data_IF_608851175750
#
_entry.id   IF_608851175750
#
_cell.length_a   1.000
_cell.length_b   1.000
_cell.length_c   1.000
_cell.angle_alpha   90.00
_cell.angle_beta   90.00
_cell.angle_gamma   90.00
#
_symmetry.space_group_name_H-M   'P 1'
#
loop_
_entity.id
_entity.type
_entity.pdbx_description
1 polymer ?
#
# COMPACT_ATOMS: atom_id res chain seq x y z
N UNK A 1 52.90 -9.05 -47.33
CA UNK A 1 51.48 -10.14 -48.59
C UNK A 1 51.44 -11.10 -46.93
N UNK A 2 50.78 -11.01 -45.84
CA UNK A 2 49.37 -10.57 -46.37
C UNK A 2 49.23 -9.70 -45.30
N UNK A 3 48.45 -9.00 -45.51
CA UNK A 3 47.76 -7.48 -44.62
C UNK A 3 46.41 -8.62 -43.97
N UNK A 4 46.34 -8.71 -42.15
CA UNK A 4 45.27 -9.38 -41.07
C UNK A 4 44.21 -7.76 -41.42
N UNK A 5 42.70 -7.82 -42.19
CA UNK A 5 42.28 -7.24 -41.89
C UNK A 5 41.24 -6.81 -40.49
N UNK A 6 41.39 -5.57 -40.07
CA UNK A 6 40.92 -4.91 -39.16
C UNK A 6 39.41 -4.61 -39.77
N UNK A 7 38.26 -5.40 -39.06
CA UNK A 7 36.85 -5.10 -39.42
C UNK A 7 36.05 -5.60 -38.00
N UNK A 8 35.81 -4.81 -37.55
CA UNK A 8 34.42 -4.13 -37.12
C UNK A 8 32.98 -5.38 -36.76
N UNK A 9 32.40 -5.27 -35.40
CA UNK A 9 31.17 -3.99 -35.36
C UNK A 9 30.89 -4.66 -33.72
N UNK A 10 30.52 -3.63 -33.47
CA UNK A 10 28.91 -3.93 -32.61
C UNK A 10 28.57 -4.70 -31.48
N UNK A 11 29.57 -4.73 -30.31
CA UNK A 11 29.16 -5.40 -29.29
C UNK A 11 27.22 -4.18 -29.01
N UNK A 12 26.75 -5.37 -29.54
CA UNK A 12 24.87 -4.97 -29.31
C UNK A 12 25.07 -4.67 -27.77
N UNK A 13 24.84 -3.39 -27.62
CA UNK A 13 24.09 -3.49 -25.88
C UNK A 13 22.69 -4.25 -25.76
N UNK A 14 22.40 -5.42 -25.62
CA UNK A 14 21.54 -6.12 -25.00
C UNK A 14 21.15 -5.44 -24.24
N UNK A 15 19.85 -4.62 -24.89
CA UNK A 15 19.13 -3.61 -24.02
C UNK A 15 17.81 -5.01 -23.16
N UNK A 16 18.65 -5.24 -22.01
CA UNK A 16 18.23 -6.39 -20.81
C UNK A 16 16.63 -5.37 -20.33
N UNK A 17 15.68 -5.80 -21.64
CA UNK A 17 14.56 -5.66 -21.08
C UNK A 17 13.56 -6.31 -20.26
N UNK A 18 14.32 -6.24 -18.33
CA UNK A 18 13.78 -6.43 -17.61
C UNK A 18 11.84 -6.53 -17.96
N UNK A 19 11.49 -7.52 -18.39
CA UNK A 19 10.12 -7.97 -18.08
C UNK A 19 9.71 -8.19 -16.89
N UNK A 20 8.33 -6.54 -16.32
CA UNK A 20 7.88 -6.40 -14.92
C UNK A 20 7.18 -7.51 -14.99
N UNK A 21 7.12 -8.92 -14.37
CA UNK A 21 6.18 -10.09 -14.39
C UNK A 21 5.08 -9.94 -13.64
N UNK A 22 5.02 -8.74 -12.56
CA UNK A 22 4.17 -8.90 -11.14
C UNK A 22 3.70 -7.31 -11.29
N UNK A 23 2.97 -6.99 -12.01
CA UNK A 23 2.49 -5.38 -12.15
C UNK A 23 0.93 -6.13 -12.85
N UNK A 24 -0.08 -5.05 -12.04
CA UNK A 24 -1.48 -5.54 -12.59
C UNK A 24 -1.63 -4.18 -13.58
N UNK A 25 -2.39 -4.38 -14.34
CA UNK A 25 -3.09 -3.72 -15.51
C UNK A 25 -3.39 -2.44 -15.49
N UNK A 26 -2.83 -0.88 -16.21
CA UNK A 26 -3.08 0.30 -15.48
C UNK A 26 -4.72 0.58 -15.08
N UNK A 27 -5.79 -0.24 -15.84
CA UNK A 27 -6.86 0.08 -15.28
C UNK A 27 -7.55 -0.25 -13.68
N UNK A 28 -6.67 -1.21 -13.30
CA UNK A 28 -6.40 -1.88 -11.80
C UNK A 28 -6.47 -0.29 -10.90
N UNK A 29 -5.42 0.53 -11.28
CA UNK A 29 -4.88 2.12 -10.47
C UNK A 29 -6.59 2.55 -9.94
N UNK A 30 -7.27 2.59 -11.44
CA UNK A 30 -8.78 3.38 -11.09
C UNK A 30 -9.64 2.67 -10.26
N UNK A 31 -9.56 1.50 -10.17
CA UNK A 31 -10.56 0.45 -9.02
C UNK A 31 -9.97 0.55 -7.88
N UNK A 32 -8.56 0.88 -7.70
CA UNK A 32 -7.76 1.15 -6.26
C UNK A 32 -8.05 2.29 -6.11
N UNK A 33 -8.22 3.49 -6.62
CA UNK A 33 -8.46 4.31 -5.53
C UNK A 33 -9.97 4.76 -5.31
N UNK A 34 -10.89 4.13 -6.34
CA UNK A 34 -12.50 3.65 -6.64
C UNK A 34 -12.49 3.10 -4.85
N UNK A 35 -11.96 2.34 -4.63
CA UNK A 35 -11.92 1.32 -2.99
C UNK A 35 -11.22 1.96 -2.30
N UNK A 36 -10.26 2.40 -2.34
CA UNK A 36 -9.17 2.79 -1.53
C UNK A 36 -9.75 4.37 -0.60
N UNK A 37 -10.73 5.44 -1.30
CA UNK A 37 -11.43 6.56 -0.69
C UNK A 37 -12.58 6.77 0.13
N UNK A 38 -13.35 5.34 -0.66
CA UNK A 38 -14.41 5.26 0.42
C UNK A 38 -14.13 4.41 2.05
N UNK A 39 -13.24 3.60 1.38
CA UNK A 39 -12.89 2.50 2.94
C UNK A 39 -11.97 3.80 3.56
N UNK A 40 -11.16 4.83 3.42
CA UNK A 40 -10.41 5.49 3.99
C UNK A 40 -11.47 6.64 4.80
N UNK A 41 -11.99 6.77 3.83
CA UNK A 41 -13.56 7.75 4.27
C UNK A 41 -14.32 7.57 5.30
N UNK A 42 -14.74 5.97 5.37
CA UNK A 42 -14.79 5.32 6.36
C UNK A 42 -14.02 5.17 7.78
N UNK A 43 -13.51 4.49 7.53
CA UNK A 43 -12.29 4.56 8.86
C UNK A 43 -12.16 5.66 9.15
N UNK A 44 -11.50 6.92 8.81
CA UNK A 44 -11.80 8.33 9.35
C UNK A 44 -12.72 8.53 10.16
N UNK A 45 -14.60 8.39 9.42
CA UNK A 45 -15.73 8.36 10.12
C UNK A 45 -15.59 7.55 11.69
N UNK A 46 -15.54 6.50 11.34
CA UNK A 46 -14.88 5.52 12.85
C UNK A 46 -13.99 5.81 13.60
N UNK A 47 -13.23 6.33 13.40
CA UNK A 47 -12.37 7.06 14.17
C UNK A 47 -12.94 8.18 15.17
N UNK A 48 -13.71 9.38 14.47
CA UNK A 48 -14.51 10.22 15.12
C UNK A 48 -15.75 10.46 15.51
N UNK A 49 -16.40 9.61 15.00
CA UNK A 49 -17.70 8.91 15.39
C UNK A 49 -17.79 8.27 16.40
N UNK A 50 -18.27 8.24 17.83
CA UNK A 50 -18.43 7.32 18.60
C UNK A 50 -19.50 6.73 18.05
N UNK A 51 -19.17 4.97 18.66
CA UNK A 51 -20.46 4.01 17.82
C UNK A 51 -21.02 3.92 16.59
N UNK A 52 -20.30 4.91 15.19
CA UNK A 52 -20.20 4.75 14.35
C UNK A 52 -20.58 3.62 13.49
N UNK A 53 -20.23 2.31 14.25
CA UNK A 53 -21.02 1.13 13.74
C UNK A 53 -22.38 0.72 14.13
N UNK A 54 -23.00 1.36 15.13
CA UNK A 54 -24.73 1.52 15.13
C UNK A 54 -25.63 1.76 14.36
N UNK A 55 -24.83 2.55 13.13
CA UNK A 55 -25.40 3.04 12.05
C UNK A 55 -25.76 1.94 11.22
N UNK A 56 -24.58 1.35 11.26
CA UNK A 56 -24.47 0.53 9.81
C UNK A 56 -24.87 -1.22 10.66
N UNK A 57 -26.58 -1.26 11.22
CA UNK A 57 -26.17 -2.69 11.86
C UNK A 57 -26.62 -3.59 11.29
N UNK A 58 -27.18 -3.49 10.37
CA UNK A 58 -26.54 -4.70 8.95
C UNK A 58 -25.36 -5.27 8.85
N UNK A 59 -24.58 -4.58 9.18
CA UNK A 59 -23.30 -5.23 9.55
C UNK A 59 -22.84 -5.88 10.58
N UNK A 60 -23.73 -6.25 11.49
CA UNK A 60 -23.68 -7.12 12.74
C UNK A 60 -23.68 -8.66 12.16
N UNK A 61 -23.26 -9.42 12.43
CA UNK A 61 -23.15 -10.89 12.21
C UNK A 61 -23.18 -11.85 13.42
N UNK A 62 -23.91 -12.56 13.82
CA UNK A 62 -23.48 -13.59 15.17
C UNK A 62 -22.88 -15.10 14.36
N UNK A 63 -21.76 -14.59 15.41
CA UNK A 63 -20.67 -15.39 15.57
C UNK A 63 -20.43 -16.42 16.27
N UNK A 64 -20.54 -18.00 16.61
CA UNK A 64 -20.39 -18.69 16.85
C UNK A 64 -19.06 -18.50 18.26
N UNK A 65 -19.25 -18.89 19.08
CA UNK A 65 -18.49 -19.13 20.28
C UNK A 65 -16.93 -19.65 20.34
N UNK A 66 -16.79 -20.66 18.80
CA UNK A 66 -15.38 -20.99 18.59
C UNK A 66 -14.75 -20.39 17.59
N UNK A 67 -15.47 -19.19 17.25
CA UNK A 67 -14.35 -18.40 16.25
C UNK A 67 -13.36 -17.76 16.60
N UNK A 68 -12.37 -17.42 16.35
CA UNK A 68 -10.67 -17.43 16.59
C UNK A 68 -10.89 -15.72 17.03
N UNK A 69 -10.64 -15.62 18.19
CA UNK A 69 -10.56 -14.34 18.95
C UNK A 69 -11.71 -14.40 19.68
N UNK A 70 -12.97 -14.96 19.32
CA UNK A 70 -13.82 -15.14 20.48
C UNK A 70 -13.50 -14.81 22.27
N UNK A 71 -12.33 -15.38 22.16
CA UNK A 71 -11.79 -15.22 23.89
C UNK A 71 -11.06 -14.12 24.35
N UNK A 72 -10.43 -13.54 23.09
CA UNK A 72 -9.78 -11.68 23.07
C UNK A 72 -10.76 -10.77 23.38
N UNK A 73 -11.95 -11.44 22.99
CA UNK A 73 -13.19 -10.20 22.88
C UNK A 73 -14.30 -10.37 24.29
N UNK A 74 -14.14 -11.67 24.82
CA UNK A 74 -14.88 -11.82 25.69
C UNK A 74 -14.59 -12.81 26.88
N UNK A 75 -13.49 -12.29 27.85
CA UNK A 75 -13.23 -13.19 29.16
C UNK A 75 -14.65 -14.31 29.29
N UNK A 76 -14.77 -15.66 29.55
CA UNK A 76 -15.50 -16.51 29.75
C UNK A 76 -16.72 -17.01 29.71
N UNK A 77 -16.81 -16.41 28.30
CA UNK A 77 -18.58 -17.16 27.80
C UNK A 77 -18.19 -17.73 26.59
N UNK A 78 -18.09 -19.12 26.45
CA UNK A 78 -18.33 -19.88 25.30
C UNK A 78 -19.46 -19.89 24.07
N UNK A 79 -20.58 -18.60 24.53
CA UNK A 79 -21.65 -18.41 24.08
C UNK A 79 -21.84 -18.07 22.20
N UNK A 80 -22.65 -17.65 21.63
CA UNK A 80 -22.36 -17.41 20.29
C UNK A 80 -22.94 -15.61 20.65
N UNK A 81 -22.03 -14.68 19.53
CA UNK A 81 -21.74 -13.63 20.02
C UNK A 81 -22.01 -12.78 18.65
N UNK A 82 -22.50 -11.53 18.90
CA UNK A 82 -22.79 -10.40 17.53
C UNK A 82 -21.64 -9.60 17.58
N UNK A 83 -21.17 -9.75 16.34
CA UNK A 83 -19.62 -8.69 16.01
C UNK A 83 -20.37 -8.14 14.76
N UNK A 84 -19.91 -7.21 15.04
CA UNK A 84 -19.75 -5.65 13.83
C UNK A 84 -18.48 -5.90 12.65
N UNK A 85 -18.77 -6.12 11.98
CA UNK A 85 -17.64 -6.93 10.40
C UNK A 85 -17.33 -5.45 9.77
N UNK A 86 -17.78 -4.25 10.47
CA UNK A 86 -17.03 -2.85 9.87
C UNK A 86 -15.64 -2.67 9.49
N UNK A 87 -15.19 -2.57 11.27
CA UNK A 87 -14.11 -2.83 10.60
C UNK A 87 -13.04 -3.93 9.80
N UNK A 88 -13.44 -4.67 9.82
CA UNK A 88 -12.29 -5.61 9.15
C UNK A 88 -12.92 -5.61 7.58
N UNK A 89 -13.79 -4.90 7.06
CA UNK A 89 -14.16 -4.75 5.88
C UNK A 89 -13.31 -3.30 5.15
N UNK A 90 -13.32 -2.77 6.18
CA UNK A 90 -12.58 -1.43 5.87
C UNK A 90 -11.02 -2.07 5.73
N UNK A 91 -10.31 -2.40 7.16
CA UNK A 91 -8.84 -2.76 6.60
C UNK A 91 -8.84 -3.51 5.73
N UNK A 92 -9.95 -4.16 4.66
CA UNK A 92 -9.64 -5.33 3.64
C UNK A 92 -9.91 -4.35 2.29
N UNK A 93 -10.75 -3.04 2.28
CA UNK A 93 -10.98 -2.98 1.07
C UNK A 93 -9.83 -2.00 0.96
N UNK A 94 -9.42 -1.49 2.17
CA UNK A 94 -8.08 -0.15 1.78
C UNK A 94 -6.90 -0.32 1.98
N UNK A 95 -6.59 -2.06 2.12
CA UNK A 95 -5.14 -2.67 2.10
C UNK A 95 -5.28 -3.25 0.38
N UNK A 96 -6.47 -3.96 0.07
CA UNK A 96 -7.09 -4.32 -1.17
C UNK A 96 -6.86 -3.17 -2.12
N UNK A 97 -7.61 -1.74 -2.22
CA UNK A 97 -7.13 -0.63 -2.98
C UNK A 97 -5.69 -0.01 -3.05
N UNK A 98 -4.81 -0.33 -2.11
CA UNK A 98 -3.64 0.39 -1.52
C UNK A 98 -3.06 -0.03 -2.35
N UNK A 99 -2.83 -1.53 -2.29
CA UNK A 99 -1.85 -2.70 -3.34
C UNK A 99 -2.39 -2.29 -4.96
N UNK A 100 -3.73 -2.92 -5.04
CA UNK A 100 -3.98 -2.15 -6.19
C UNK A 100 -3.36 -0.95 -7.18
N UNK A 101 -3.53 0.51 -6.16
CA UNK A 101 -2.75 1.56 -7.18
C UNK A 101 -1.38 1.23 -6.82
N UNK A 102 -0.72 0.58 -5.89
CA UNK A 102 0.71 0.59 -5.65
C UNK A 102 1.07 -0.09 -7.13
N UNK A 103 0.75 -1.28 -7.12
CA UNK A 103 1.09 -2.38 -7.93
C UNK A 103 0.62 -1.88 -9.31
N UNK A 104 -0.17 -1.51 -9.73
CA UNK A 104 -0.53 -0.93 -10.92
C UNK A 104 0.67 -0.36 -11.85
N UNK A 105 0.47 -0.80 -13.51
CA UNK A 105 1.39 -0.49 -14.16
C UNK A 105 0.87 1.29 -14.44
N UNK A 106 1.99 1.87 -15.34
CA UNK A 106 1.71 3.48 -15.49
C UNK A 106 1.42 3.65 -17.01
N UNK A 107 0.83 4.19 -17.76
CA UNK A 107 0.20 3.86 -19.12
C UNK A 107 1.65 3.55 -20.44
N UNK A 108 2.72 4.36 -20.06
CA UNK A 108 4.10 4.44 -20.44
C UNK A 108 5.33 3.56 -19.64
N UNK A 109 5.82 2.39 -19.46
CA UNK A 109 6.68 1.80 -18.63
C UNK A 109 8.18 1.94 -18.83
N UNK A 110 8.69 2.45 -18.73
CA UNK A 110 10.26 2.86 -19.25
C UNK A 110 10.91 2.38 -17.73
N UNK A 111 12.55 1.86 -18.46
CA UNK A 111 13.00 1.61 -17.43
C UNK A 111 13.30 2.59 -16.17
N UNK A 112 13.37 3.67 -15.94
CA UNK A 112 13.37 4.56 -15.33
C UNK A 112 12.29 4.76 -14.00
N UNK A 113 10.86 4.42 -14.79
CA UNK A 113 10.00 3.96 -13.85
C UNK A 113 10.11 2.79 -13.05
N UNK A 114 10.05 2.31 -13.68
CA UNK A 114 10.76 0.82 -12.64
C UNK A 114 11.25 1.02 -12.20
N UNK A 115 12.56 1.85 -11.97
CA UNK A 115 14.00 1.89 -10.93
C UNK A 115 12.67 3.06 -9.54
N UNK A 116 12.37 4.04 -10.10
CA UNK A 116 11.52 4.84 -9.25
C UNK A 116 10.97 4.13 -8.41
N UNK A 117 9.96 3.36 -8.89
CA UNK A 117 8.97 2.32 -8.20
C UNK A 117 9.75 1.43 -7.24
N UNK A 118 10.64 0.60 -7.42
CA UNK A 118 11.59 0.41 -6.76
C UNK A 118 12.10 0.66 -5.43
N UNK A 119 12.89 1.58 -5.67
CA UNK A 119 13.10 2.67 -4.63
C UNK A 119 12.17 3.25 -3.67
N UNK A 120 11.20 3.59 -4.12
CA UNK A 120 10.02 3.67 -3.58
C UNK A 120 9.46 3.19 -2.74
N UNK A 121 9.60 1.89 -3.27
CA UNK A 121 9.07 0.55 -1.81
C UNK A 121 10.11 0.40 -1.14
N UNK A 122 11.11 0.65 -1.30
CA UNK A 122 12.85 0.40 -0.47
C UNK A 122 12.49 1.72 0.74
N UNK A 123 12.02 2.90 -0.10
CA UNK A 123 12.05 4.15 1.29
C UNK A 123 10.37 3.90 1.89
N UNK A 124 9.34 3.25 1.63
CA UNK A 124 8.47 3.08 2.24
C UNK A 124 8.53 2.16 3.25
N UNK A 125 9.37 0.67 2.67
CA UNK A 125 9.76 0.08 4.11
C UNK A 125 10.47 0.69 5.27
N UNK A 126 11.29 1.41 4.74
CA UNK A 126 12.68 1.93 5.58
C UNK A 126 11.97 2.95 6.10
N UNK A 127 11.16 3.99 5.63
CA UNK A 127 10.69 4.67 7.08
C UNK A 127 9.26 4.00 7.49
N UNK A 128 8.52 2.61 7.21
CA UNK A 128 7.75 1.99 8.10
C UNK A 128 8.49 1.48 9.28
N UNK A 129 9.95 0.92 9.30
CA UNK A 129 10.97 0.25 10.52
C UNK A 129 11.03 1.17 11.15
N UNK A 130 11.03 2.77 10.75
CA UNK A 130 11.98 3.80 11.36
C UNK A 130 10.69 4.09 12.34
N UNK A 131 8.95 4.20 11.73
CA UNK A 131 8.44 4.38 12.73
C UNK A 131 7.28 3.44 13.41
N UNK A 132 8.20 2.33 13.28
CA UNK A 132 7.45 1.12 14.21
C UNK A 132 8.53 1.42 15.48
N UNK A 133 9.67 1.34 15.10
CA UNK A 133 10.91 1.33 16.22
C UNK A 133 10.73 2.66 16.92
N UNK A 134 10.53 3.80 16.61
CA UNK A 134 10.05 5.44 17.01
C UNK A 134 8.79 4.75 18.44
N UNK A 135 8.17 3.88 17.05
CA UNK A 135 6.51 4.05 17.94
C UNK A 135 6.78 2.92 19.45
N UNK A 136 7.26 1.98 19.21
CA UNK A 136 8.01 0.77 20.33
C UNK A 136 8.20 1.66 21.53
N UNK A 137 9.28 3.02 21.51
CA UNK A 137 9.97 3.45 22.27
C UNK A 137 9.26 4.60 22.66
N UNK A 138 8.35 4.80 22.24
CA UNK A 138 7.54 6.48 22.57
C UNK A 138 5.93 5.91 22.98
N UNK A 139 5.27 4.59 22.91
CA UNK A 139 4.12 4.55 22.58
C UNK A 139 3.94 3.73 23.75
N UNK A 140 3.24 3.75 24.37
CA UNK A 140 2.63 2.21 25.31
C UNK A 140 1.12 1.94 25.57
N UNK A 141 1.03 0.71 25.96
CA UNK A 141 -0.38 0.31 26.35
C UNK A 141 -1.48 0.19 25.26
N UNK A 142 -2.90 0.08 25.01
CA UNK A 142 -3.34 0.25 23.97
C UNK A 142 -3.14 0.94 22.67
N UNK A 143 -2.91 2.09 22.78
CA UNK A 143 -2.66 2.87 21.66
C UNK A 143 -1.30 2.71 20.93
N UNK A 144 -0.31 1.33 21.82
CA UNK A 144 0.53 1.28 20.53
C UNK A 144 -0.20 -0.13 19.87
N UNK A 145 -1.03 -0.67 20.06
CA UNK A 145 -1.90 -1.90 19.41
C UNK A 145 -2.11 -0.82 18.52
N UNK A 146 -3.17 -0.11 18.16
CA UNK A 146 -3.50 0.89 17.83
C UNK A 146 -2.77 1.54 16.41
N UNK A 147 -1.40 2.00 16.77
CA UNK A 147 -0.35 2.78 15.95
C UNK A 147 -0.06 1.05 15.03
N UNK A 148 0.23 0.51 16.24
CA UNK A 148 0.61 -1.22 14.94
C UNK A 148 -0.74 -1.61 13.99
N UNK A 149 -2.23 -1.67 14.35
CA UNK A 149 -2.76 -1.36 13.37
C UNK A 149 -2.90 -0.50 12.00
N UNK A 150 -2.44 0.87 12.30
CA UNK A 150 -2.23 1.66 11.27
C UNK A 150 -0.97 1.62 10.09
N UNK A 151 -0.06 0.48 11.13
CA UNK A 151 1.52 0.44 10.21
C UNK A 151 1.41 -0.81 9.37
N UNK A 152 0.22 -1.41 9.13
CA UNK A 152 -0.17 -1.94 8.05
C UNK A 152 -0.30 -1.56 6.68
N UNK A 153 -1.28 0.23 6.87
CA UNK A 153 -0.96 0.81 5.79
C UNK A 153 -0.37 1.98 5.64
N UNK A 154 0.27 2.30 6.32
CA UNK A 154 1.93 3.12 6.33
C UNK A 154 2.95 2.94 5.14
N UNK A 155 3.60 1.86 4.75
CA UNK A 155 4.65 1.76 3.92
C UNK A 155 3.92 1.73 2.77
N UNK A 156 2.59 1.71 2.49
CA UNK A 156 2.09 1.38 0.82
C UNK A 156 1.71 2.77 1.16
N UNK A 157 0.99 3.63 1.94
CA UNK A 157 1.10 4.83 2.19
C UNK A 157 2.40 6.26 1.42
N UNK A 158 3.13 5.28 1.82
CA UNK A 158 4.33 6.28 1.96
C UNK A 158 5.09 6.22 0.54
N UNK A 159 4.87 4.41 -0.03
CA UNK A 159 5.64 4.47 -0.92
C UNK A 159 4.90 5.00 -2.45
N UNK A 160 3.51 5.25 -2.00
CA UNK A 160 2.72 5.41 -3.28
C UNK A 160 2.48 6.83 -3.64
N UNK A 161 2.54 8.20 -1.97
CA UNK A 161 2.78 9.05 -1.94
C UNK A 161 4.52 9.54 -2.63
N UNK A 162 5.36 8.91 -2.07
CA UNK A 162 7.02 9.33 -3.56
C UNK A 162 6.85 8.92 -4.18
N UNK A 163 6.42 7.56 -5.05
CA UNK A 163 6.40 7.22 -6.56
C UNK A 163 5.67 8.21 -7.16
N UNK A 164 4.51 9.02 -6.82
CA UNK A 164 3.68 9.85 -7.83
C UNK A 164 4.46 11.00 -7.40
N UNK A 165 5.35 11.52 -6.63
CA UNK A 165 5.77 12.63 -6.53
C UNK A 165 6.91 12.70 -7.02
N UNK A 166 7.72 11.85 -7.04
CA UNK A 166 9.11 11.55 -8.01
C UNK A 166 8.47 11.71 -10.13
N UNK A 167 7.24 10.87 -10.28
CA UNK A 167 7.16 10.41 -11.23
C UNK A 167 5.91 11.89 -12.01
N UNK A 168 4.87 12.50 -11.38
CA UNK A 168 4.52 13.51 -11.97
C UNK A 168 4.94 15.68 -11.15
N UNK A 169 6.02 15.09 -10.32
CA UNK A 169 6.26 16.70 -9.68
C UNK A 169 7.64 17.18 -9.98
N UNK A 170 8.15 16.62 -9.82
CA UNK A 170 9.66 16.50 -10.11
C UNK A 170 10.25 16.87 -11.25
N UNK A 171 9.76 16.18 -13.14
CA UNK A 171 9.72 16.47 -14.57
C UNK A 171 9.35 17.85 -14.33
N UNK A 172 8.00 18.67 -13.61
CA UNK A 172 7.97 19.87 -13.98
C UNK A 172 8.67 20.96 -13.34
N UNK A 173 9.61 20.39 -12.20
CA UNK A 173 9.95 21.62 -11.72
C UNK A 173 11.70 21.55 -12.58
N UNK A 174 12.03 20.06 -13.20
CA UNK A 174 13.71 20.22 -14.13
C UNK A 174 13.58 21.58 -15.19
N UNK A 175 11.68 21.71 -15.50
CA UNK A 175 11.68 22.23 -17.27
C UNK A 175 11.46 24.09 -16.49
N UNK A 176 11.11 24.12 -15.09
CA UNK A 176 11.17 25.77 -15.31
C UNK A 176 12.20 26.01 -14.61
N UNK A 177 13.22 25.38 -14.02
CA UNK A 177 14.48 26.06 -13.65
C UNK A 177 15.31 25.72 -14.79
N UNK A 178 15.14 25.13 -16.38
CA UNK A 178 15.29 25.11 -17.34
C UNK A 178 14.97 26.35 -18.43
N UNK A 179 14.61 27.34 -17.87
CA UNK A 179 13.75 28.45 -18.50
C UNK A 179 14.44 29.43 -17.78
#
# INVERSE_FOLDING_TARGET
MDAWPADHTGTSKQKQTMKSRFLFPNSCKKWGWILTIPALALGFCTMFIDDFAQYLPWLNVNLPGWFIGADFLQEGRGGPFTHNILPELIVTFLSAGLVLIAFSKEKVEDERISQIRLESLQWGVLINVLYVVLATVLVYGGSYLSVLVYNMFTPLLFFIIRFNWILYVQPRWERKEAL
#
